data_IF_184275193355
#
_entry.id   IF_184275193355
#
_cell.length_a   1.000
_cell.length_b   1.000
_cell.length_c   1.000
_cell.angle_alpha   90.00
_cell.angle_beta   90.00
_cell.angle_gamma   90.00
#
_symmetry.space_group_name_H-M   'P 1'
#
loop_
_entity.id
_entity.type
_entity.pdbx_description
1 polymer ?
#
# COMPACT_ATOMS: atom_id res chain seq x y z
N UNK A 1 13.68 -29.17 -1.35
CA UNK A 1 13.83 -29.06 -0.21
C UNK A 1 12.21 -29.15 0.34
N UNK A 2 11.07 -28.63 -0.81
CA UNK A 2 9.99 -28.31 -0.34
C UNK A 2 9.12 -29.18 -1.51
N UNK A 3 9.98 -30.33 -2.01
CA UNK A 3 8.64 -30.51 -3.09
C UNK A 3 7.86 -31.56 -2.67
N UNK A 4 6.52 -31.43 -3.06
CA UNK A 4 5.70 -32.38 -3.00
C UNK A 4 4.77 -31.63 -1.28
N UNK A 5 5.37 -30.60 -0.86
CA UNK A 5 4.59 -30.02 0.08
C UNK A 5 3.33 -29.09 0.01
N UNK A 6 2.37 -29.02 0.58
CA UNK A 6 1.30 -28.09 0.18
C UNK A 6 1.86 -26.99 0.15
N UNK A 7 1.87 -25.86 -0.43
CA UNK A 7 2.03 -24.61 -0.50
C UNK A 7 1.15 -23.29 0.58
N UNK A 8 1.43 -22.26 1.03
CA UNK A 8 0.45 -20.99 1.37
C UNK A 8 1.05 -19.98 1.18
N UNK A 9 0.86 -18.81 1.18
CA UNK A 9 1.00 -17.77 0.98
C UNK A 9 0.60 -16.72 2.41
N UNK A 10 1.34 -15.68 2.78
CA UNK A 10 1.16 -15.03 3.63
C UNK A 10 1.11 -13.39 3.66
N UNK A 11 0.00 -13.04 3.84
CA UNK A 11 -0.30 -11.06 3.67
C UNK A 11 -0.43 -10.88 4.77
N UNK A 12 -0.34 -9.48 4.76
CA UNK A 12 -0.77 -8.63 5.94
C UNK A 12 -2.06 -8.67 6.26
N UNK A 13 -2.93 -8.28 6.92
CA UNK A 13 -4.28 -8.13 7.38
C UNK A 13 -4.19 -6.70 6.54
N UNK A 14 -5.78 -6.28 5.45
CA UNK A 14 -6.27 -4.93 5.16
C UNK A 14 -5.44 -5.01 3.48
N UNK A 15 -4.54 -5.93 3.18
CA UNK A 15 -3.65 -5.52 2.30
C UNK A 15 -4.78 -5.42 1.00
N UNK A 16 -3.96 -4.63 0.02
CA UNK A 16 -4.54 -4.86 -1.61
C UNK A 16 -3.42 -5.09 -2.51
N UNK A 17 -3.30 -6.36 -3.21
CA UNK A 17 -2.21 -6.89 -4.13
C UNK A 17 -2.63 -7.04 -5.59
N UNK A 18 -3.80 -6.38 -5.70
CA UNK A 18 -4.83 -7.05 -7.43
C UNK A 18 -5.97 -7.34 -7.05
N UNK A 19 -6.48 -7.44 -8.76
CA UNK A 19 -7.84 -8.12 -8.74
C UNK A 19 -7.97 -9.38 -9.20
N UNK A 20 -6.75 -9.85 -10.00
CA UNK A 20 -6.58 -10.86 -10.57
C UNK A 20 -5.91 -12.14 -10.17
N UNK A 21 -6.36 -13.53 -10.33
CA UNK A 21 -6.27 -14.89 -9.23
C UNK A 21 -5.52 -15.05 -8.35
N UNK A 22 -4.20 -15.66 -8.42
CA UNK A 22 -3.58 -14.91 -6.79
C UNK A 22 -3.18 -13.68 -6.38
N UNK A 23 -3.25 -12.60 -6.84
CA UNK A 23 -3.10 -11.20 -6.14
C UNK A 23 -4.10 -10.59 -5.62
N UNK A 24 -5.36 -11.39 -6.22
CA UNK A 24 -6.62 -11.56 -5.77
C UNK A 24 -6.79 -11.81 -4.06
N UNK A 25 -6.43 -13.81 -4.12
CA UNK A 25 -6.21 -14.45 -3.31
C UNK A 25 -5.78 -13.36 -1.72
N UNK A 26 -4.68 -12.85 -2.00
CA UNK A 26 -3.62 -12.50 -1.13
C UNK A 26 -4.34 -10.55 -0.87
N UNK A 27 -5.67 -10.47 -1.24
CA UNK A 27 -6.11 -8.62 -1.55
C UNK A 27 -7.24 -8.92 -0.04
N UNK A 28 -6.39 -9.45 0.84
CA UNK A 28 -7.10 -8.97 2.22
C UNK A 28 -8.76 -7.90 2.27
N UNK A 29 -8.10 -6.72 1.97
CA UNK A 29 -9.63 -5.34 1.70
C UNK A 29 -10.82 -5.83 0.89
N UNK A 30 -10.33 -6.43 0.01
CA UNK A 30 -11.13 -7.15 -1.17
C UNK A 30 -12.21 -8.61 -0.84
N UNK A 31 -11.95 -8.71 0.25
CA UNK A 31 -12.02 -10.59 1.02
C UNK A 31 -13.81 -10.91 0.40
N UNK A 32 -14.13 -9.76 1.30
CA UNK A 32 -16.03 -9.63 1.41
C UNK A 32 -16.76 -9.45 0.32
N UNK A 33 -16.15 -8.55 -0.45
CA UNK A 33 -16.92 -8.54 -2.10
C UNK A 33 -16.38 -9.73 -2.61
N UNK A 34 -15.29 -10.53 -3.00
CA UNK A 34 -15.00 -11.47 -3.79
C UNK A 34 -16.06 -12.41 -3.29
N UNK A 35 -15.89 -12.54 -1.90
CA UNK A 35 -16.75 -13.97 -1.26
C UNK A 35 -17.92 -13.84 -1.37
N UNK A 36 -18.77 -12.69 -2.09
CA UNK A 36 -20.20 -12.36 -1.84
C UNK A 36 -20.57 -12.61 -3.63
N UNK A 37 -19.28 -11.78 -4.28
CA UNK A 37 -19.74 -12.09 -5.44
C UNK A 37 -19.20 -12.78 -6.76
N UNK A 38 -18.31 -13.26 -5.89
CA UNK A 38 -17.37 -14.04 -6.91
C UNK A 38 -17.65 -16.23 -6.91
N UNK A 39 -18.45 -16.63 -7.29
CA UNK A 39 -18.95 -18.09 -6.60
C UNK A 39 -17.49 -18.90 -7.05
N UNK A 40 -16.94 -18.33 -7.80
CA UNK A 40 -15.31 -19.68 -7.84
C UNK A 40 -14.26 -18.90 -7.60
N UNK A 41 -14.65 -17.97 -6.95
CA UNK A 41 -13.27 -17.33 -6.15
C UNK A 41 -12.88 -17.95 -4.77
N UNK A 42 -12.52 -19.35 -4.49
CA UNK A 42 -12.23 -20.17 -3.69
C UNK A 42 -11.14 -20.50 -3.76
N UNK A 43 -10.61 -21.51 -2.43
CA UNK A 43 -9.21 -21.84 -2.14
C UNK A 43 -8.53 -20.98 -1.56
N UNK A 44 -8.78 -20.09 -0.29
CA UNK A 44 -8.31 -19.41 0.68
C UNK A 44 -7.78 -20.33 1.46
N UNK A 45 -7.69 -21.44 1.69
CA UNK A 45 -7.13 -22.28 2.35
C UNK A 45 -5.69 -21.94 2.49
N UNK A 46 -5.73 -21.99 1.68
CA UNK A 46 -3.86 -21.55 1.14
C UNK A 46 -3.18 -19.83 1.23
N UNK A 47 -4.02 -19.63 2.29
CA UNK A 47 -3.67 -18.06 3.05
C UNK A 47 -3.61 -18.08 4.46
N UNK A 48 -2.69 -17.61 5.00
CA UNK A 48 -2.61 -16.88 6.30
C UNK A 48 -2.69 -15.58 6.29
N UNK A 49 -3.25 -14.72 7.15
CA UNK A 49 -3.46 -13.18 7.42
C UNK A 49 -2.57 -13.12 8.27
N UNK A 50 -1.60 -11.73 8.79
CA UNK A 50 -0.57 -11.91 9.79
C UNK A 50 -1.23 -10.25 9.82
N UNK A 51 -1.49 -9.71 11.26
CA UNK A 51 -1.21 -8.33 11.54
C UNK A 51 -0.51 -7.14 11.07
N UNK A 52 -0.93 -6.41 10.85
CA UNK A 52 0.13 -5.56 10.40
C UNK A 52 1.45 -5.34 11.67
N UNK A 53 2.50 -4.88 11.07
CA UNK A 53 3.34 -4.87 12.03
C UNK A 53 3.28 -6.35 13.81
N UNK A 54 2.83 -6.92 13.43
CA UNK A 54 2.58 -8.22 14.39
C UNK A 54 4.11 -9.14 14.19
N UNK A 55 4.91 -9.14 14.69
CA UNK A 55 5.75 -9.84 14.92
C UNK A 55 5.75 -10.87 15.39
N UNK A 56 4.94 -10.77 16.73
CA UNK A 56 5.12 -12.80 17.05
C UNK A 56 3.99 -13.34 16.65
N UNK A 57 2.96 -12.99 15.55
CA UNK A 57 1.88 -13.57 14.76
C UNK A 57 2.31 -13.69 13.64
N UNK A 58 3.29 -13.43 13.29
CA UNK A 58 4.05 -13.58 11.69
C UNK A 58 5.29 -15.14 12.27
N UNK A 59 5.86 -14.76 13.35
CA UNK A 59 6.75 -16.20 13.81
C UNK A 59 6.21 -16.94 13.80
N UNK A 60 4.58 -16.91 14.80
CA UNK A 60 3.55 -18.51 15.20
C UNK A 60 3.50 -18.55 13.47
N UNK A 61 3.05 -17.81 12.48
CA UNK A 61 2.25 -18.37 11.29
C UNK A 61 3.72 -19.16 10.69
N UNK A 62 5.13 -18.60 10.58
CA UNK A 62 5.60 -20.13 10.22
C UNK A 62 6.35 -21.05 10.79
N UNK A 63 6.11 -21.28 12.20
CA UNK A 63 6.56 -22.04 13.13
C UNK A 63 4.95 -23.00 12.82
N UNK A 64 3.48 -22.64 13.00
CA UNK A 64 2.70 -23.07 12.80
C UNK A 64 2.82 -24.51 10.85
N UNK A 65 3.55 -23.41 10.20
CA UNK A 65 3.51 -23.80 8.66
C UNK A 65 4.75 -25.11 8.48
N UNK A 66 5.47 -24.70 9.25
CA UNK A 66 6.69 -26.16 9.81
C UNK A 66 5.36 -27.15 10.69
N UNK A 67 5.07 -27.66 11.38
CA UNK A 67 4.26 -28.07 12.31
C UNK A 67 3.74 -28.98 11.15
N UNK A 68 2.76 -27.66 10.31
CA UNK A 68 1.56 -28.64 9.35
C UNK A 68 2.57 -29.15 8.71
N UNK A 69 3.30 -29.36 8.23
CA UNK A 69 4.57 -29.59 7.21
C UNK A 69 4.13 -28.87 5.80
N UNK A 70 3.38 -27.28 5.78
CA UNK A 70 2.96 -26.45 4.64
C UNK A 70 4.34 -25.60 4.56
N UNK A 71 4.51 -25.50 2.89
CA UNK A 71 5.52 -24.56 2.60
C UNK A 71 5.07 -23.17 2.48
N UNK A 72 5.61 -22.14 3.35
CA UNK A 72 4.91 -20.65 3.29
C UNK A 72 6.13 -20.23 1.77
N UNK A 73 5.40 -20.12 0.62
CA UNK A 73 6.14 -19.78 -0.86
C UNK A 73 6.08 -18.32 -0.74
N UNK A 74 5.13 -17.41 -0.21
CA UNK A 74 5.76 -16.05 -0.33
C UNK A 74 5.05 -15.58 1.03
N UNK A 75 5.47 -14.08 1.48
CA UNK A 75 5.41 -13.41 2.24
C UNK A 75 5.10 -11.85 1.32
N UNK A 76 3.85 -11.73 1.17
CA UNK A 76 3.66 -10.05 0.51
C UNK A 76 3.37 -8.93 1.62
N UNK A 77 3.97 -8.08 1.27
CA UNK A 77 4.06 -6.49 2.20
C UNK A 77 3.95 -5.60 1.08
N UNK A 78 3.04 -4.35 1.67
CA UNK A 78 3.16 -3.11 1.03
C UNK A 78 3.94 -2.26 2.25
N UNK A 79 4.89 -1.28 1.94
CA UNK A 79 5.94 -0.49 2.56
C UNK A 79 4.89 0.56 3.23
N UNK A 80 3.73 0.56 2.22
CA UNK A 80 2.56 2.10 3.12
C UNK A 80 1.19 1.04 2.45
N UNK A 81 0.06 0.78 3.29
CA UNK A 81 -0.55 0.20 2.62
C UNK A 81 -1.62 1.43 2.35
N UNK A 82 -2.11 0.84 1.15
CA UNK A 82 -2.62 1.88 0.28
C UNK A 82 -4.72 2.16 -0.17
N UNK A 83 -5.20 0.66 0.55
CA UNK A 83 -6.17 0.72 0.31
C UNK A 83 -7.10 -0.08 1.49
N UNK A 84 -6.68 -0.90 2.21
CA UNK A 84 -7.83 -1.56 3.55
C UNK A 84 -7.30 -0.79 4.75
N UNK A 85 -5.77 -0.38 4.88
CA UNK A 85 -5.49 0.24 5.79
C UNK A 85 -4.55 1.50 5.25
N UNK A 86 -5.20 2.35 4.77
CA UNK A 86 -4.28 3.30 3.88
C UNK A 86 -3.66 4.29 5.00
N UNK A 87 -2.36 4.52 4.97
CA UNK A 87 -1.17 5.26 5.49
C UNK A 87 -0.33 4.46 6.54
N UNK A 88 -0.81 2.64 6.80
CA UNK A 88 -0.14 2.15 7.63
C UNK A 88 1.11 1.78 7.02
N UNK A 89 2.25 2.01 8.19
CA UNK A 89 3.70 1.97 7.15
C UNK A 89 4.14 0.28 7.95
N UNK A 90 4.86 -0.06 7.28
CA UNK A 90 5.63 -0.96 7.71
C UNK A 90 7.12 -0.85 8.89
N UNK A 91 6.49 -1.64 9.42
CA UNK A 91 7.81 -1.06 10.97
C UNK A 91 9.10 -2.03 10.61
N UNK A 92 10.25 -1.39 10.55
CA UNK A 92 11.62 -1.83 10.29
C UNK A 92 11.61 -3.31 11.26
N UNK A 93 11.39 -3.27 12.16
CA UNK A 93 11.84 -4.32 12.76
C UNK A 93 10.93 -5.58 12.06
N UNK A 94 9.54 -5.74 11.83
CA UNK A 94 8.82 -5.66 11.41
C UNK A 94 9.37 -6.85 9.98
N UNK A 95 9.89 -5.81 8.93
CA UNK A 95 10.67 -6.10 7.81
C UNK A 95 11.65 -6.98 8.09
N UNK A 96 12.74 -6.09 8.68
CA UNK A 96 14.03 -7.35 9.45
C UNK A 96 13.64 -9.22 9.78
N UNK A 97 12.50 -8.92 10.44
CA UNK A 97 11.91 -10.51 10.95
C UNK A 97 11.59 -11.09 9.90
N UNK A 98 10.41 -10.30 8.83
CA UNK A 98 10.14 -11.19 7.76
C UNK A 98 11.34 -11.51 6.96
N UNK A 99 12.08 -10.28 6.81
CA UNK A 99 13.13 -10.68 5.73
C UNK A 99 13.76 -11.84 6.48
N UNK A 100 14.08 -12.33 7.86
CA UNK A 100 15.28 -13.41 8.20
C UNK A 100 14.20 -14.74 8.23
N UNK A 101 13.14 -14.80 8.62
CA UNK A 101 12.59 -15.79 8.29
C UNK A 101 11.84 -16.22 6.87
N UNK A 102 11.95 -15.53 6.02
CA UNK A 102 11.69 -15.81 4.74
C UNK A 102 13.00 -16.49 4.03
N UNK A 103 14.14 -15.89 4.51
CA UNK A 103 15.29 -16.52 4.02
C UNK A 103 15.66 -18.13 5.21
N UNK A 104 15.61 -18.03 5.90
CA UNK A 104 15.81 -19.36 6.37
C UNK A 104 14.53 -20.35 6.39
N UNK A 105 13.53 -20.21 5.41
CA UNK A 105 12.59 -21.24 5.13
C UNK A 105 12.59 -21.40 3.91
N UNK A 106 13.11 -21.08 2.84
CA UNK A 106 13.52 -20.69 1.59
C UNK A 106 12.53 -19.81 0.75
N UNK A 107 11.46 -19.61 1.29
CA UNK A 107 10.38 -18.54 1.13
C UNK A 107 10.97 -17.27 0.74
N UNK A 108 9.43 -16.74 -0.37
CA UNK A 108 10.34 -15.22 -0.92
C UNK A 108 9.64 -14.04 0.34
N UNK A 109 10.20 -13.37 0.24
CA UNK A 109 9.95 -11.88 0.96
C UNK A 109 9.12 -11.24 -0.40
N UNK A 110 8.03 -10.72 -0.89
CA UNK A 110 7.36 -9.67 -2.02
C UNK A 110 7.08 -9.07 -1.62
N UNK A 111 7.76 -7.40 -2.05
CA UNK A 111 7.25 -5.92 -1.80
C UNK A 111 6.28 -5.69 -2.46
N UNK A 112 5.04 -4.97 -2.57
CA UNK A 112 4.26 -3.82 -3.47
C UNK A 112 4.18 -2.95 -2.92
N UNK A 113 5.14 -1.77 -3.73
CA UNK A 113 5.54 -0.67 -3.87
C UNK A 113 4.20 -0.09 -5.06
N UNK A 114 3.26 -0.80 -5.75
CA UNK A 114 2.75 0.08 -6.53
C UNK A 114 2.24 1.52 -6.07
N UNK A 115 1.66 1.03 -4.57
CA UNK A 115 0.87 2.59 -4.47
C UNK A 115 1.69 3.50 -3.43
N UNK A 116 2.86 2.83 -3.07
CA UNK A 116 4.04 3.49 -1.96
C UNK A 116 4.75 4.47 -2.86
N UNK A 117 5.58 3.41 -3.87
CA UNK A 117 6.23 3.79 -4.88
C UNK A 117 6.59 5.22 -5.04
N UNK A 118 7.68 5.51 -4.71
CA UNK A 118 8.18 6.82 -5.14
C UNK A 118 6.97 8.36 -3.43
N UNK A 119 5.72 7.89 -4.01
CA UNK A 119 4.78 8.95 -3.14
C UNK A 119 4.89 8.39 -1.82
N UNK A 120 5.69 7.50 -1.00
CA UNK A 120 5.77 6.82 0.61
C UNK A 120 6.87 8.10 0.98
N UNK A 121 7.83 8.18 0.58
CA UNK A 121 8.79 8.63 0.70
C UNK A 121 9.83 9.58 -0.37
N UNK A 122 9.20 9.31 -1.40
CA UNK A 122 10.16 10.31 -2.81
C UNK A 122 11.01 9.01 -2.80
N UNK A 123 11.06 7.90 -2.75
CA UNK A 123 12.00 6.79 -3.25
C UNK A 123 11.05 5.67 -3.67
N UNK A 124 11.85 5.16 -4.67
CA UNK A 124 11.50 4.25 -5.39
C UNK A 124 11.28 2.53 -4.53
N UNK A 125 12.16 2.22 -4.22
CA UNK A 125 12.11 0.89 -3.30
C UNK A 125 12.24 1.55 -1.83
N UNK A 126 11.28 0.57 -0.97
CA UNK A 126 11.08 -0.04 0.10
C UNK A 126 12.88 0.70 1.43
N UNK A 127 13.65 -0.62 0.49
CA UNK A 127 15.33 -0.14 0.85
C UNK A 127 16.06 1.30 0.95
N UNK A 128 15.18 1.81 0.46
CA UNK A 128 16.03 3.75 0.07
C UNK A 128 14.23 4.36 1.45
N UNK A 129 13.86 3.34 2.01
CA UNK A 129 13.17 4.69 3.23
C UNK A 129 14.25 5.20 4.37
N UNK A 130 13.64 6.55 4.93
CA UNK A 130 14.14 6.78 6.01
C UNK A 130 15.00 5.38 7.08
N UNK A 131 15.27 4.76 7.76
CA UNK A 131 15.94 4.05 8.60
C UNK A 131 15.92 2.16 7.62
N UNK A 132 15.56 2.53 6.50
CA UNK A 132 15.64 0.84 5.91
C UNK A 132 16.95 0.99 4.90
N UNK A 133 17.96 1.94 4.72
CA UNK A 133 18.97 2.19 3.98
C UNK A 133 20.06 1.23 4.58
N UNK A 134 20.08 0.39 5.40
CA UNK A 134 20.66 -1.15 5.71
C UNK A 134 19.93 -2.45 5.57
N UNK A 135 18.70 -2.25 5.24
CA UNK A 135 17.75 -3.54 5.23
C UNK A 135 18.38 -4.09 3.83
N UNK A 136 18.17 -5.50 4.08
CA UNK A 136 18.45 -6.54 3.13
C UNK A 136 16.88 -6.25 2.64
N UNK A 137 17.35 -5.97 0.75
CA UNK A 137 16.54 -6.08 -0.34
C UNK A 137 15.73 -7.44 -0.29
N UNK A 138 14.38 -6.44 -0.34
CA UNK A 138 13.36 -8.13 -0.64
C UNK A 138 14.01 -9.41 -2.11
N UNK A 139 12.92 -10.06 -1.86
CA UNK A 139 13.71 -10.96 -3.44
C UNK A 139 12.88 -10.40 -4.83
N UNK A 140 11.66 -9.85 -4.49
CA UNK A 140 10.95 -9.23 -5.40
C UNK A 140 10.21 -7.73 -5.17
N UNK A 141 10.05 -6.97 -5.73
CA UNK A 141 9.07 -5.29 -5.31
C UNK A 141 8.88 -5.09 -6.47
N UNK A 142 7.37 -4.71 -6.65
CA UNK A 142 6.68 -4.44 -7.73
C UNK A 142 6.27 -3.08 -7.79
N UNK A 143 6.31 -1.76 -8.97
CA UNK A 143 5.79 -0.99 -8.88
C UNK A 143 4.88 -0.57 -10.35
N UNK A 144 4.23 0.93 -10.04
CA UNK A 144 3.18 0.79 -11.35
C UNK A 144 2.64 2.23 -11.00
N UNK A 145 1.31 2.88 -11.29
CA UNK A 145 0.52 3.71 -10.84
C UNK A 145 2.07 4.97 -11.03
N UNK A 146 2.24 5.62 -10.12
CA UNK A 146 3.56 7.01 -10.03
C UNK A 146 4.56 6.55 -10.91
N UNK A 147 4.98 5.61 -11.13
CA UNK A 147 5.76 5.39 -12.57
C UNK A 147 5.77 5.83 -13.58
N UNK A 148 4.17 5.91 -14.21
CA UNK A 148 3.71 6.32 -15.53
C UNK A 148 2.86 7.18 -15.75
N UNK A 149 2.89 8.00 -14.13
CA UNK A 149 1.94 9.35 -14.09
C UNK A 149 0.43 9.29 -14.76
N UNK A 150 -0.38 8.07 -14.40
CA UNK A 150 -1.48 7.36 -15.01
C UNK A 150 -2.05 7.75 -16.42
N UNK A 151 -0.80 8.00 -17.32
CA UNK A 151 -0.58 8.05 -19.06
C UNK A 151 -0.89 6.74 -19.41
N UNK A 152 0.17 6.29 -19.06
CA UNK A 152 0.14 4.36 -20.27
C UNK A 152 -0.32 3.62 -19.01
N UNK A 153 -0.63 2.37 -18.91
CA UNK A 153 -0.83 1.40 -18.32
C UNK A 153 0.56 0.16 -17.94
N UNK A 154 1.02 0.17 -17.06
CA UNK A 154 2.46 -0.32 -16.82
C UNK A 154 2.62 -0.97 -15.61
N UNK A 155 3.40 -1.34 -15.44
CA UNK A 155 4.10 -2.26 -13.99
C UNK A 155 5.30 -2.86 -14.19
N UNK A 156 6.20 -2.99 -12.99
CA UNK A 156 7.59 -3.43 -13.32
C UNK A 156 7.84 -4.21 -12.06
N UNK A 157 8.40 -5.09 -12.24
CA UNK A 157 9.00 -6.34 -11.46
C UNK A 157 10.68 -5.82 -10.81
N UNK A 158 11.50 -5.63 -9.96
CA UNK A 158 12.63 -5.77 -10.25
C UNK A 158 12.38 -7.12 -9.01
N UNK A 159 13.48 -8.00 -9.23
CA UNK A 159 14.28 -9.32 -8.29
C UNK A 159 15.10 -9.63 -8.62
N UNK A 160 15.50 -10.23 -7.32
CA UNK A 160 17.11 -11.09 -6.98
C UNK A 160 17.62 -11.46 -8.52
N UNK A 161 18.82 -11.88 -8.69
CA UNK A 161 19.19 -13.17 -9.57
C UNK A 161 19.02 -14.15 -9.44
N UNK A 162 18.56 -14.35 -8.00
CA UNK A 162 18.38 -15.89 -7.83
C UNK A 162 17.04 -16.10 -7.44
N UNK A 163 15.94 -14.85 -7.82
CA UNK A 163 14.72 -15.35 -8.37
C UNK A 163 14.47 -15.59 -9.89
N UNK A 164 15.21 -14.63 -10.71
CA UNK A 164 15.58 -14.19 -12.33
C UNK A 164 15.96 -15.59 -13.14
N UNK A 165 16.82 -16.25 -12.47
CA UNK A 165 17.22 -17.42 -12.82
C UNK A 165 16.59 -18.89 -12.96
N UNK A 166 15.41 -18.76 -12.09
CA UNK A 166 14.42 -19.33 -12.16
C UNK A 166 13.29 -18.97 -12.77
N UNK A 167 13.22 -18.23 -13.31
CA UNK A 167 12.42 -17.98 -14.89
C UNK A 167 12.46 -19.02 -16.02
N UNK A 168 11.43 -19.27 -16.22
CA UNK A 168 11.77 -20.13 -17.48
C UNK A 168 10.56 -19.52 -18.65
N UNK A 169 11.26 -19.19 -19.71
CA UNK A 169 10.76 -18.42 -20.88
C UNK A 169 9.31 -18.70 -21.35
N UNK A 170 8.20 -18.33 -21.27
CA UNK A 170 6.94 -18.67 -21.74
C UNK A 170 6.38 -19.26 -20.86
N UNK A 171 6.26 -19.55 -19.43
CA UNK A 171 5.62 -19.91 -18.08
C UNK A 171 4.74 -18.52 -18.28
N UNK A 172 5.32 -17.46 -18.01
CA UNK A 172 4.51 -16.55 -17.82
C UNK A 172 4.70 -15.06 -19.06
N UNK A 173 3.59 -14.66 -19.08
CA UNK A 173 3.46 -13.24 -20.27
C UNK A 173 2.49 -12.20 -20.64
N UNK A 174 2.55 -12.08 -21.20
CA UNK A 174 1.66 -11.06 -21.53
C UNK A 174 2.09 -10.63 -22.95
N UNK A 175 1.05 -10.78 -24.29
CA UNK A 175 1.64 -9.98 -25.90
C UNK A 175 1.64 -8.78 -25.65
N UNK A 176 1.00 -7.89 -24.77
CA UNK A 176 0.73 -6.73 -24.50
C UNK A 176 2.07 -5.87 -23.70
N UNK A 177 3.51 -6.40 -23.05
CA UNK A 177 4.37 -6.12 -22.44
C UNK A 177 5.20 -5.20 -23.58
N UNK A 178 6.32 -4.81 -22.56
CA UNK A 178 6.92 -3.83 -23.37
C UNK A 178 6.77 -2.74 -24.12
N UNK A 179 5.81 -2.69 -24.01
CA UNK A 179 4.95 -1.33 -24.65
C UNK A 179 6.20 0.15 -24.95
N UNK A 180 6.56 0.49 -26.12
CA UNK A 180 7.65 1.42 -25.91
C UNK A 180 6.99 2.68 -25.42
N UNK A 181 5.72 3.07 -25.57
CA UNK A 181 4.65 4.26 -25.21
C UNK A 181 5.04 4.62 -23.65
N UNK A 182 4.58 3.42 -23.21
CA UNK A 182 4.16 3.05 -21.84
C UNK A 182 6.27 3.17 -21.03
N UNK A 183 6.88 2.89 -21.80
CA UNK A 183 8.52 2.77 -21.26
C UNK A 183 8.84 4.16 -20.98
N UNK A 184 9.14 4.72 -22.31
CA UNK A 184 9.19 6.14 -23.02
C UNK A 184 8.29 6.69 -21.94
N UNK A 185 7.32 6.48 -21.04
CA UNK A 185 6.78 7.54 -20.32
C UNK A 185 6.42 7.40 -19.05
N UNK A 186 7.18 6.70 -18.77
CA UNK A 186 8.63 6.01 -17.25
C UNK A 186 9.60 6.16 -17.21
N UNK A 187 9.85 6.17 -18.08
CA UNK A 187 11.51 7.02 -18.21
C UNK A 187 11.66 8.25 -18.00
N UNK A 188 10.50 9.23 -18.91
CA UNK A 188 10.59 10.38 -18.66
C UNK A 188 9.69 11.03 -17.54
N UNK A 189 8.92 10.06 -16.60
CA UNK A 189 8.32 10.39 -14.86
C UNK A 189 10.04 9.84 -14.37
N UNK A 190 10.29 9.33 -14.48
CA UNK A 190 11.44 8.67 -13.68
C UNK A 190 12.73 9.88 -13.64
N UNK A 191 13.36 10.81 -14.76
CA UNK A 191 13.76 11.92 -14.89
C UNK A 191 13.27 12.81 -14.28
N UNK A 192 12.02 13.33 -13.83
CA UNK A 192 12.01 13.95 -13.13
C UNK A 192 11.53 13.25 -11.77
N UNK A 193 11.85 12.99 -11.02
CA UNK A 193 12.30 12.47 -9.65
C UNK A 193 13.25 12.69 -9.50
N UNK A 194 13.40 14.51 -9.22
CA UNK A 194 14.56 14.71 -8.72
C UNK A 194 14.70 14.64 -7.48
N UNK A 195 16.18 15.12 -6.50
CA UNK A 195 16.24 15.08 -4.89
C UNK A 195 15.46 16.07 -4.77
N UNK A 196 15.10 17.25 -5.32
CA UNK A 196 14.70 18.47 -4.46
C UNK A 196 12.89 18.23 -4.67
N UNK A 197 12.70 17.14 -5.80
CA UNK A 197 11.12 16.58 -5.53
C UNK A 197 10.66 15.61 -4.48
N UNK A 198 11.80 14.68 -4.35
CA UNK A 198 11.65 13.87 -3.31
C UNK A 198 11.87 13.94 -1.94
N UNK A 199 12.25 15.45 -1.52
CA UNK A 199 12.28 16.37 -0.35
C UNK A 199 11.40 17.18 -0.52
N UNK A 200 10.62 17.12 -1.49
CA UNK A 200 9.15 18.21 -1.14
C UNK A 200 8.13 17.01 -1.24
N UNK A 201 8.19 15.77 -1.61
CA UNK A 201 7.10 14.79 -1.13
C UNK A 201 7.58 14.30 0.29
N UNK A 202 8.83 14.56 0.96
CA UNK A 202 8.47 14.37 2.31
C UNK A 202 8.00 15.58 3.20
N UNK A 203 8.46 16.71 2.66
CA UNK A 203 8.44 17.61 3.51
C UNK A 203 7.07 18.06 3.38
N UNK A 204 6.01 18.37 2.39
CA UNK A 204 4.71 18.35 2.22
C UNK A 204 3.88 16.89 2.65
N UNK A 205 4.39 15.98 2.77
CA UNK A 205 3.98 15.15 3.71
C UNK A 205 4.12 15.43 5.23
N UNK A 206 5.09 15.39 5.55
CA UNK A 206 5.18 16.12 6.78
C UNK A 206 4.09 17.15 7.54
N UNK A 207 4.08 18.38 6.62
CA UNK A 207 3.26 18.73 7.17
C UNK A 207 1.57 18.62 7.26
N UNK A 208 1.46 17.75 5.87
CA UNK A 208 0.00 17.27 5.78
C UNK A 208 -0.32 16.89 7.04
N UNK A 209 0.33 15.69 7.26
CA UNK A 209 0.20 14.47 8.75
C UNK A 209 -0.39 15.79 9.99
N UNK A 210 0.75 16.94 10.02
CA UNK A 210 0.59 17.63 11.26
C UNK A 210 -0.50 18.47 11.33
N UNK A 211 -1.19 19.04 9.98
CA UNK A 211 -1.89 19.97 10.26
C UNK A 211 -3.50 18.77 10.24
N UNK A 212 -3.01 18.14 9.85
CA UNK A 212 -4.67 16.57 9.99
C UNK A 212 -4.39 16.36 11.18
N UNK A 213 -3.22 15.96 12.10
CA UNK A 213 -3.48 15.95 13.71
C UNK A 213 -3.56 17.04 14.59
N UNK A 214 -3.60 18.27 13.64
CA UNK A 214 -4.21 19.39 14.15
C UNK A 214 -5.68 19.58 14.41
N UNK A 215 -6.63 19.06 13.29
CA UNK A 215 -7.65 18.76 13.07
C UNK A 215 -8.22 17.42 14.00
N UNK A 216 -7.73 16.60 13.67
CA UNK A 216 -7.79 15.39 14.80
C UNK A 216 -7.85 16.09 16.39
N UNK A 217 -6.75 16.74 16.98
CA UNK A 217 -7.08 17.50 18.10
C UNK A 217 -8.11 18.42 18.26
N UNK A 218 -8.45 19.26 17.53
CA UNK A 218 -9.61 19.63 17.90
C UNK A 218 -11.22 19.37 17.72
N UNK A 219 -10.83 18.33 16.96
CA UNK A 219 -12.61 17.31 16.58
C UNK A 219 -12.13 15.82 16.74
N UNK A 220 -11.63 15.39 18.10
CA UNK A 220 -11.50 14.02 18.68
C UNK A 220 -12.04 13.04 18.64
N UNK A 221 -13.32 13.76 18.61
CA UNK A 221 -14.88 12.50 18.12
C UNK A 221 -14.99 12.64 16.62
N UNK A 222 -14.16 13.04 15.87
CA UNK A 222 -14.90 12.87 14.48
C UNK A 222 -13.61 12.13 13.78
N UNK A 223 -12.45 12.75 14.25
CA UNK A 223 -11.04 12.33 13.68
C UNK A 223 -10.55 11.16 13.93
N UNK A 224 -10.59 9.50 14.29
CA UNK A 224 -10.30 8.59 15.16
C UNK A 224 -8.57 8.74 14.73
N UNK A 225 -7.89 8.41 14.01
CA UNK A 225 -6.44 8.40 13.70
C UNK A 225 -5.96 9.39 12.26
N UNK A 226 -4.82 9.70 12.33
CA UNK A 226 -3.90 10.15 11.35
C UNK A 226 -2.69 9.75 10.83
N UNK A 227 -2.77 8.91 9.93
CA UNK A 227 -1.45 8.77 9.34
C UNK A 227 -1.09 8.23 7.73
N UNK A 228 0.43 7.88 8.00
CA UNK A 228 0.87 8.11 6.64
C UNK A 228 2.43 8.86 6.15
N UNK A 229 3.13 8.63 5.23
CA UNK A 229 4.40 8.99 5.46
C UNK A 229 4.29 9.33 3.74
N UNK A 230 5.02 10.54 3.33
CA UNK A 230 5.03 11.33 2.37
C UNK A 230 3.87 11.53 2.03
N UNK A 231 2.99 11.58 0.42
CA UNK A 231 2.01 12.00 0.47
C UNK A 231 0.98 10.89 -0.24
N UNK A 232 1.01 9.87 0.76
CA UNK A 232 -0.09 8.68 1.06
C UNK A 232 -0.34 8.85 2.57
N UNK A 233 -1.56 9.94 2.65
CA UNK A 233 -1.61 10.10 4.04
C UNK A 233 -2.88 9.52 4.22
N UNK A 234 -3.76 9.53 5.40
CA UNK A 234 -5.08 9.41 5.89
C UNK A 234 -5.63 9.54 7.33
N UNK A 235 -6.68 10.37 6.90
CA UNK A 235 -7.60 10.72 8.05
C UNK A 235 -8.96 9.48 8.26
N UNK A 236 -8.46 8.88 9.72
CA UNK A 236 -9.87 8.12 9.47
C UNK A 236 -11.06 8.28 10.56
N UNK A 237 -12.64 8.76 9.92
CA UNK A 237 -12.75 9.28 10.26
C UNK A 237 -13.98 8.21 11.61
N UNK A 238 -15.40 8.70 12.43
CA UNK A 238 -16.41 8.10 13.23
C UNK A 238 -16.91 7.61 11.95
N UNK A 239 -17.23 6.44 11.96
CA UNK A 239 -18.64 5.80 10.64
C UNK A 239 -19.71 6.36 10.89
N UNK A 240 -20.04 6.48 12.26
CA UNK A 240 -21.24 6.81 12.70
C UNK A 240 -21.94 7.94 12.50
N UNK A 241 -20.77 9.05 12.66
CA UNK A 241 -20.99 10.54 12.33
C UNK A 241 -20.73 10.96 11.14
N UNK A 242 -20.17 10.30 10.81
CA UNK A 242 -18.92 10.78 9.56
C UNK A 242 -18.99 10.14 8.52
N UNK A 243 -20.07 9.12 7.74
CA UNK A 243 -19.82 8.55 6.79
C UNK A 243 -18.92 8.72 5.74
N UNK A 244 -17.99 8.25 4.76
CA UNK A 244 -17.17 8.77 4.17
C UNK A 244 -17.90 8.46 2.67
N UNK A 245 -18.62 7.26 2.61
CA UNK A 245 -18.60 6.82 1.41
C UNK A 245 -20.51 7.36 1.35
N UNK A 246 -20.78 8.12 -0.17
CA UNK A 246 -22.12 7.89 -0.38
C UNK A 246 -22.28 9.71 -1.03
N UNK A 247 -24.09 9.47 -1.83
CA UNK A 247 -24.07 10.25 -2.49
C UNK A 247 -23.58 12.06 -1.68
N UNK A 248 -24.49 11.76 -0.26
CA UNK A 248 -24.45 13.05 0.39
C UNK A 248 -23.69 13.01 1.59
N UNK A 249 -22.24 12.03 1.53
CA UNK A 249 -21.17 11.93 2.71
C UNK A 249 -20.11 12.47 2.29
N UNK A 250 -19.12 12.68 3.35
CA UNK A 250 -18.22 13.20 3.41
C UNK A 250 -17.11 13.25 2.43
N UNK A 251 -17.01 12.06 1.29
CA UNK A 251 -16.20 12.31 0.35
C UNK A 251 -16.62 13.20 -0.94
N UNK A 252 -17.99 12.83 -1.02
CA UNK A 252 -18.49 13.51 -2.16
C UNK A 252 -18.77 15.32 -1.81
N UNK A 253 -19.68 15.64 -0.46
CA UNK A 253 -19.03 17.14 -0.43
C UNK A 253 -17.98 17.61 -0.22
N UNK A 254 -16.83 16.83 0.13
CA UNK A 254 -15.23 17.39 -0.22
C UNK A 254 -15.15 17.63 -1.77
N UNK A 255 -15.50 16.65 -2.73
CA UNK A 255 -15.56 17.15 -3.91
C UNK A 255 -16.09 18.50 -4.17
N UNK A 256 -17.46 18.08 -4.03
CA UNK A 256 -18.44 19.11 -4.35
C UNK A 256 -17.53 21.09 -4.36
N UNK A 257 -16.95 20.65 -3.16
CA UNK A 257 -16.34 22.17 -3.15
C UNK A 257 -15.05 22.34 -3.09
N UNK A 258 -14.97 21.50 -4.25
CA UNK A 258 -13.32 21.99 -4.88
C UNK A 258 -11.95 20.76 -4.05
N UNK A 259 -12.43 19.90 -3.36
CA UNK A 259 -11.43 19.07 -2.61
C UNK A 259 -11.39 17.42 -3.58
N UNK A 260 -10.74 16.99 -4.66
CA UNK A 260 -10.44 15.67 -5.10
C UNK A 260 -9.65 15.07 -4.29
N UNK A 261 -10.88 14.38 -3.09
CA UNK A 261 -10.71 13.06 -2.75
C UNK A 261 -11.66 11.86 -2.48
N UNK A 262 -10.58 10.69 -1.95
CA UNK A 262 -10.69 8.98 -1.93
C UNK A 262 -10.90 8.55 -0.51
N UNK A 263 -11.80 7.58 -0.49
CA UNK A 263 -11.94 7.16 0.61
C UNK A 263 -11.11 5.69 0.51
N UNK A 264 -10.66 5.08 1.90
CA UNK A 264 -9.99 3.94 1.96
C UNK A 264 -10.45 3.76 3.24
N UNK A 265 -9.58 1.95 3.55
CA UNK A 265 -9.95 1.68 4.56
C UNK A 265 -11.69 1.13 5.09
N UNK A 266 -11.60 1.19 6.34
CA UNK A 266 -12.83 1.54 7.10
C UNK A 266 -14.08 2.69 6.33
N UNK A 267 -13.12 3.75 6.51
CA UNK A 267 -14.24 4.95 6.89
C UNK A 267 -13.07 5.84 6.88
N UNK A 268 -12.47 5.93 5.61
CA UNK A 268 -11.36 6.91 6.18
C UNK A 268 -11.28 8.08 4.82
N UNK A 269 -10.36 9.21 4.90
CA UNK A 269 -10.22 10.09 3.65
C UNK A 269 -8.84 10.11 3.36
N UNK A 270 -8.71 9.28 2.37
CA UNK A 270 -7.33 9.53 1.64
C UNK A 270 -6.36 10.16 1.28
N UNK A 271 -5.54 10.97 1.08
CA UNK A 271 -4.59 12.31 0.51
C UNK A 271 -3.26 11.47 -0.50
N UNK A 272 -4.10 11.60 -1.56
CA UNK A 272 -2.67 11.53 -2.41
C UNK A 272 -2.40 12.32 -3.46
N UNK A 273 -2.16 13.18 -3.28
CA UNK A 273 -2.20 14.48 -3.98
C UNK A 273 -0.63 14.60 -5.18
N UNK A 274 -0.56 15.18 -5.95
CA UNK A 274 0.44 15.50 -6.90
C UNK A 274 1.78 15.72 -5.99
N UNK A 275 2.82 15.67 -6.96
CA UNK A 275 4.15 15.17 -6.28
C UNK A 275 4.79 17.00 -6.02
N UNK A 276 4.38 17.67 -6.58
CA UNK A 276 4.60 19.21 -6.69
C UNK A 276 3.82 20.12 -6.03
N UNK A 277 3.22 19.35 -4.96
CA UNK A 277 2.11 20.18 -4.18
C UNK A 277 3.30 21.22 -2.83
N UNK A 278 2.62 22.20 -3.02
CA UNK A 278 3.11 23.53 -2.06
C UNK A 278 2.79 23.30 -1.08
N UNK A 279 3.18 24.31 0.38
CA UNK A 279 2.48 24.23 1.61
C UNK A 279 1.19 25.00 1.44
N UNK A 280 0.82 26.02 0.52
CA UNK A 280 -0.26 26.98 0.43
C UNK A 280 -1.01 25.73 0.19
N UNK A 281 -0.99 24.66 -0.56
CA UNK A 281 -2.20 23.65 -1.17
C UNK A 281 -2.71 22.55 0.09
N UNK A 282 -1.01 22.26 0.77
CA UNK A 282 -1.38 21.81 1.71
C UNK A 282 -2.58 22.42 2.61
N UNK A 283 -2.17 23.76 3.25
CA UNK A 283 -3.09 24.41 3.95
C UNK A 283 -4.57 24.47 3.72
N UNK A 284 -4.96 24.70 2.09
CA UNK A 284 -5.86 24.37 2.00
C UNK A 284 -6.48 22.96 1.56
N UNK A 285 -5.83 22.01 1.91
CA UNK A 285 -6.64 20.95 2.03
C UNK A 285 -7.00 20.60 3.71
N UNK A 286 -5.88 20.64 4.35
CA UNK A 286 -6.29 20.68 5.91
C UNK A 286 -7.84 21.47 6.50
N UNK A 287 -7.40 22.77 5.54
CA UNK A 287 -8.74 23.69 6.07
C UNK A 287 -10.21 23.36 5.27
N UNK A 288 -9.89 22.48 4.20
CA UNK A 288 -11.17 21.76 3.72
C UNK A 288 -11.29 20.29 4.35
N UNK A 289 -10.59 20.22 4.84
CA UNK A 289 -10.70 18.62 5.63
C UNK A 289 -11.20 19.33 7.15
N UNK A 290 -11.10 20.45 8.05
CA UNK A 290 -11.39 21.18 9.28
C UNK A 290 -13.56 21.52 8.54
N UNK A 291 -13.48 22.06 7.63
CA UNK A 291 -14.79 22.56 6.82
C UNK A 291 -15.52 21.49 7.01
N UNK A 292 -15.09 20.36 6.29
CA UNK A 292 -15.99 18.72 6.29
C UNK A 292 -16.58 18.97 7.48
N UNK A 293 -15.59 18.14 8.41
CA UNK A 293 -15.81 18.01 9.76
C UNK A 293 -17.14 19.02 10.55
N UNK A 294 -16.67 20.57 10.58
CA UNK A 294 -17.64 21.16 11.31
C UNK A 294 -18.97 21.08 10.32
N UNK A 295 -19.17 20.85 8.80
CA UNK A 295 -20.31 20.90 8.63
C UNK A 295 -21.18 19.59 9.18
N UNK A 296 -20.48 18.59 9.26
CA UNK A 296 -21.45 17.09 9.50
C UNK A 296 -21.56 17.37 11.03
N UNK A 297 -20.92 18.08 11.58
CA UNK A 297 -20.66 18.35 13.07
C UNK A 297 -22.28 18.88 13.31
N UNK A 298 -22.39 20.00 12.98
CA UNK A 298 -23.43 21.05 12.82
C UNK A 298 -24.87 20.22 12.08
N UNK A 299 -24.85 19.09 11.53
CA UNK A 299 -25.90 18.57 11.05
C UNK A 299 -26.46 17.54 11.93
#
# INVERSE_FOLDING_TARGET
RHEGKPTRMLAIERAFHGRTDRPAQISHSCKDGYDKNLNTFQGRENLALIPANDIAALQAAFAQADADGVFIELLAIEPVQGEGAPGVCVERAFYDEARRLTKEHGSMLVVDSVQAGIRGQGCLSIVDYEGFQDAEAPDMEAWSKAINAGQFPLSVVGMTTEVADKYVTGIYGNTMTTNPRALETAIAVLDRITPELRNNIRARGAELVAGLEEVMADHPDAVLSVRGTGLLVCAELDPARFPVVGDEKVEMWCRRHGLGIIHGGHNALRYTPHFGLTSEEVGLVVDMTRKVIEHFSAA
#
